data_IF_354299569121
#
_entry.id   IF_354299569121
#
_cell.length_a   1.000
_cell.length_b   1.000
_cell.length_c   1.000
_cell.angle_alpha   90.00
_cell.angle_beta   90.00
_cell.angle_gamma   90.00
#
_symmetry.space_group_name_H-M   'P 1'
#
loop_
_entity.id
_entity.type
_entity.pdbx_description
1 polymer ?
#
# COMPACT_ATOMS: atom_id res chain seq x y z
N UNK A 1 12.74 -6.81 -5.71
CA UNK A 1 11.57 -7.38 -6.93
C UNK A 1 10.73 -5.78 -6.64
N UNK A 2 10.10 -5.27 -7.76
CA UNK A 2 9.75 -4.41 -7.69
C UNK A 2 7.74 -4.53 -7.59
N UNK A 3 7.00 -4.62 -7.16
CA UNK A 3 5.69 -4.97 -7.34
C UNK A 3 5.24 -3.78 -8.39
N UNK A 4 4.70 -4.46 -9.28
CA UNK A 4 4.02 -4.09 -10.52
C UNK A 4 2.87 -3.07 -10.09
N UNK A 5 1.88 -1.71 -10.67
CA UNK A 5 0.85 -1.55 -10.61
C UNK A 5 -0.46 -2.68 -10.55
N UNK A 6 -1.15 -2.92 -9.34
CA UNK A 6 -2.08 -3.85 -9.62
C UNK A 6 -3.16 -3.28 -11.03
N UNK A 7 -3.83 -4.65 -11.90
CA UNK A 7 -4.81 -3.76 -12.69
C UNK A 7 -5.77 -3.10 -12.31
N UNK A 8 -5.96 -3.33 -10.90
CA UNK A 8 -7.71 -2.86 -10.21
C UNK A 8 -6.99 -1.19 -10.13
N UNK A 9 -5.70 -0.91 -9.44
CA UNK A 9 -5.53 0.92 -9.52
C UNK A 9 -5.24 0.52 -10.74
N UNK A 10 -4.96 0.38 -12.03
CA UNK A 10 -4.58 0.88 -13.47
C UNK A 10 -5.88 1.01 -14.02
N UNK A 11 -6.99 0.43 -13.88
CA UNK A 11 -8.44 0.72 -14.21
C UNK A 11 -9.32 1.64 -13.90
N UNK A 12 -8.97 2.23 -12.42
CA UNK A 12 -9.20 3.40 -12.33
C UNK A 12 -7.74 4.86 -12.18
N UNK A 13 -6.86 4.46 -12.97
CA UNK A 13 -6.65 5.93 -13.68
C UNK A 13 -4.93 6.01 -12.13
N UNK A 14 -5.17 5.38 -11.08
CA UNK A 14 -4.06 5.09 -10.36
C UNK A 14 -2.94 4.52 -10.50
N UNK A 15 -1.58 4.93 -9.59
CA UNK A 15 -0.46 4.48 -9.77
C UNK A 15 0.68 4.05 -8.70
N UNK A 16 1.29 2.98 -8.84
CA UNK A 16 1.59 2.38 -7.49
C UNK A 16 3.22 3.01 -7.60
N UNK A 17 3.67 3.81 -6.72
CA UNK A 17 5.15 3.81 -7.08
C UNK A 17 5.96 3.58 -5.77
N UNK A 18 7.36 2.77 -6.04
CA UNK A 18 8.30 2.71 -4.85
C UNK A 18 8.93 3.76 -4.41
N UNK A 19 9.04 4.36 -3.56
CA UNK A 19 9.83 5.03 -2.64
C UNK A 19 11.78 4.83 -3.20
N UNK A 20 12.31 5.93 -3.09
CA UNK A 20 13.91 5.47 -3.26
C UNK A 20 14.49 4.60 -2.62
N UNK A 21 14.22 4.31 -0.88
CA UNK A 21 14.68 3.50 -0.53
C UNK A 21 14.28 1.53 -0.69
N UNK A 22 13.33 1.78 -1.43
CA UNK A 22 12.06 0.72 -1.69
C UNK A 22 10.82 0.02 -0.08
N UNK A 23 10.96 0.78 0.44
CA UNK A 23 10.65 0.53 1.57
C UNK A 23 8.80 0.71 1.92
N UNK A 24 8.82 2.05 1.27
CA UNK A 24 7.41 2.77 0.89
C UNK A 24 6.83 2.76 -0.18
N UNK A 25 5.30 2.56 -0.55
CA UNK A 25 4.96 2.49 -2.14
C UNK A 25 3.84 3.77 -1.71
N UNK A 26 3.61 4.61 -2.79
CA UNK A 26 3.15 5.14 -3.04
C UNK A 26 1.47 5.17 -4.18
N UNK A 27 0.87 5.46 -3.42
CA UNK A 27 -1.41 4.98 -4.81
C UNK A 27 -1.06 6.70 -4.94
N UNK A 28 -0.70 6.64 -6.04
CA UNK A 28 -1.32 7.98 -6.84
C UNK A 28 -2.36 8.11 -7.88
N UNK A 29 -3.29 9.28 -7.55
CA UNK A 29 -4.62 9.57 -8.69
C UNK A 29 -4.02 10.34 -9.75
N UNK A 30 -4.26 10.78 -10.73
CA UNK A 30 -4.15 12.39 -11.72
C UNK A 30 -2.46 12.64 -11.17
N UNK A 31 -1.63 11.75 -10.82
CA UNK A 31 -0.09 12.41 -10.61
C UNK A 31 -0.48 12.88 -9.15
N UNK A 32 -0.89 12.97 -8.27
CA UNK A 32 -1.00 13.59 -6.57
C UNK A 32 -1.28 11.93 -6.02
N UNK A 33 -0.47 12.17 -4.68
CA UNK A 33 -0.25 11.23 -3.90
C UNK A 33 -1.36 11.14 -3.06
N UNK A 34 -2.33 9.63 -2.76
CA UNK A 34 -3.63 9.72 -2.50
C UNK A 34 -3.63 8.70 -1.11
N UNK A 35 -2.45 7.56 -1.03
CA UNK A 35 -2.26 6.83 -0.02
C UNK A 35 -0.60 6.40 0.01
N UNK A 36 -0.11 6.14 1.45
CA UNK A 36 1.02 5.56 1.78
C UNK A 36 0.55 4.10 2.12
N UNK A 37 1.45 3.33 1.79
CA UNK A 37 1.71 1.61 1.76
C UNK A 37 3.27 1.25 2.93
N UNK A 38 3.27 0.65 3.83
CA UNK A 38 4.23 1.11 4.79
C UNK A 38 4.46 -0.45 5.36
N UNK A 39 5.06 -1.63 4.51
CA UNK A 39 5.30 -2.69 5.24
C UNK A 39 6.43 -2.25 6.13
N UNK A 40 5.77 -2.93 7.49
CA UNK A 40 6.68 -3.00 8.95
C UNK A 40 6.87 -4.29 9.59
N UNK A 41 8.56 -4.44 9.85
CA UNK A 41 8.44 -5.68 11.02
C UNK A 41 7.60 -5.64 12.00
N UNK A 42 7.02 -6.84 12.65
CA UNK A 42 6.23 -6.84 13.79
C UNK A 42 6.72 -8.35 14.06
N UNK A 43 7.29 -8.68 14.83
CA UNK A 43 7.23 -9.91 15.92
C UNK A 43 7.64 -10.71 15.05
N UNK A 44 8.93 -10.54 13.99
CA UNK A 44 9.48 -11.74 13.09
C UNK A 44 8.48 -11.97 11.86
N UNK A 45 7.50 -11.22 11.74
CA UNK A 45 6.47 -10.92 10.34
C UNK A 45 6.33 -9.53 9.93
N UNK A 46 5.35 -9.37 8.96
CA UNK A 46 5.43 -7.86 8.45
C UNK A 46 3.68 -7.71 8.37
N UNK A 47 3.80 -6.44 8.51
CA UNK A 47 2.76 -5.89 8.87
C UNK A 47 2.47 -4.40 7.46
N UNK A 48 1.55 -4.19 6.99
CA UNK A 48 1.28 -2.87 6.13
C UNK A 48 0.54 -1.65 6.77
N UNK A 49 1.42 -0.67 7.02
CA UNK A 49 0.75 0.52 7.29
C UNK A 49 0.00 1.10 6.19
N UNK A 50 -1.26 1.53 6.23
CA UNK A 50 -1.56 2.70 5.59
C UNK A 50 -2.42 3.66 5.82
N UNK A 51 -1.87 4.69 5.19
CA UNK A 51 -2.18 6.13 5.47
C UNK A 51 -2.39 6.92 4.55
N UNK A 52 -3.70 7.96 4.96
CA UNK A 52 -4.34 8.80 3.37
C UNK A 52 -3.37 9.69 4.13
N UNK A 53 -2.88 10.16 2.34
CA UNK A 53 -1.59 11.19 2.41
C UNK A 53 -2.31 12.99 3.31
N UNK A 54 -3.50 13.35 2.50
CA UNK A 54 -4.16 14.25 2.62
C UNK A 54 -4.84 14.72 4.17
N UNK A 55 -4.51 13.91 5.00
CA UNK A 55 -4.99 14.23 6.36
C UNK A 55 -3.88 13.48 7.33
N UNK A 56 -2.95 12.66 7.04
CA UNK A 56 -2.42 12.14 7.76
C UNK A 56 -2.77 10.44 8.58
N UNK A 57 -4.48 10.30 8.45
CA UNK A 57 -4.95 9.66 8.63
C UNK A 57 -4.65 7.89 8.42
N UNK A 58 -4.74 7.11 10.08
CA UNK A 58 -4.13 6.36 9.53
C UNK A 58 -5.17 5.10 9.10
N UNK A 59 -4.83 4.21 8.15
CA UNK A 59 -6.12 3.44 7.84
C UNK A 59 -5.28 1.94 7.93
N UNK A 60 -6.05 1.28 9.22
CA UNK A 60 -5.89 0.44 9.94
C UNK A 60 -6.06 -1.31 8.78
N UNK A 61 -5.10 -1.89 8.76
CA UNK A 61 -5.53 -3.56 7.90
C UNK A 61 -4.52 -4.32 9.33
N UNK A 62 -5.37 -5.19 9.72
CA UNK A 62 -4.90 -6.42 10.80
C UNK A 62 -4.24 -7.62 10.18
N UNK A 63 -3.40 -7.37 8.67
CA UNK A 63 -3.61 -8.77 8.62
C UNK A 63 -1.49 -8.73 8.99
N UNK A 64 -0.80 -10.00 8.99
CA UNK A 64 0.38 -10.42 9.70
C UNK A 64 0.58 -11.14 8.07
N UNK A 65 1.82 -10.81 7.93
CA UNK A 65 2.53 -11.50 6.92
C UNK A 65 4.03 -11.83 6.19
N UNK A 66 4.17 -13.16 6.28
CA UNK A 66 5.81 -13.85 6.50
C UNK A 66 6.78 -12.44 5.48
N UNK A 67 6.64 -12.57 4.51
CA UNK A 67 7.53 -11.35 3.62
C UNK A 67 6.84 -10.12 3.51
N UNK A 68 8.08 -8.69 3.46
CA UNK A 68 7.58 -8.12 3.31
C UNK A 68 6.57 -7.46 2.02
N UNK A 69 7.01 -8.22 0.70
CA UNK A 69 5.90 -8.35 -0.56
C UNK A 69 4.76 -8.74 -0.37
N UNK A 70 4.40 -9.76 0.29
CA UNK A 70 3.30 -10.46 1.24
C UNK A 70 2.40 -9.56 2.01
N UNK A 71 3.28 -8.73 2.71
CA UNK A 71 2.96 -7.66 3.83
C UNK A 71 2.04 -6.28 2.85
N UNK A 72 3.00 -5.96 1.46
CA UNK A 72 2.48 -4.95 0.42
C UNK A 72 1.30 -5.30 -0.11
N UNK A 73 1.09 -6.68 -0.35
CA UNK A 73 -0.16 -7.04 -1.74
C UNK A 73 -0.85 -6.74 -0.58
N UNK A 74 -0.48 -7.79 0.82
CA UNK A 74 -2.20 -7.80 2.04
C UNK A 74 -2.89 -5.98 2.50
N UNK A 75 -1.63 -5.31 2.43
CA UNK A 75 -2.03 -3.94 2.33
C UNK A 75 -2.87 -3.30 1.03
N UNK A 76 -2.56 -4.02 -0.29
CA UNK A 76 -3.24 -3.35 -1.47
C UNK A 76 -4.21 -3.91 -1.44
N UNK A 77 -4.41 -5.07 -0.56
CA UNK A 77 -6.03 -5.64 -0.65
C UNK A 77 -7.10 -5.03 0.24
N UNK A 78 -6.51 -4.65 1.57
CA UNK A 78 -7.02 -3.75 2.26
C UNK A 78 -8.05 -2.51 1.70
N UNK A 79 -6.84 -2.11 1.09
CA UNK A 79 -6.79 -0.32 0.46
C UNK A 79 -8.56 -0.52 -0.86
N UNK A 80 -7.83 -1.48 -0.86
CA UNK A 80 -9.17 -2.09 -2.36
C UNK A 80 -10.79 -2.08 -1.55
N UNK A 81 -10.36 -3.21 -1.04
CA UNK A 81 -12.14 -2.97 0.24
C UNK A 81 -12.35 -1.96 0.94
N UNK A 82 -10.84 -0.89 1.17
CA UNK A 82 -11.94 0.43 2.24
C UNK A 82 -12.33 0.85 0.74
N UNK A 83 -11.92 1.09 -0.50
CA UNK A 83 -12.65 1.76 -1.59
C UNK A 83 -13.48 1.29 -1.58
N UNK A 84 -13.70 0.06 -1.78
CA UNK A 84 -14.91 -0.47 -2.42
C UNK A 84 -14.88 -0.64 -3.44
N UNK A 85 -13.75 -0.84 -4.31
CA UNK A 85 -12.95 -1.03 -5.33
C UNK A 85 -13.12 -2.16 -5.94
#
# INVERSE_FOLDING_TARGET
MATATPEWLKTRGAELHPSKDGHTWTVSFAGLPQYLLEPLPASGKYTCRLTQTINGKRLEGEGTYPTREAALEGGLTDLRELLGW
#
